data_IF_523329158342
#
_entry.id   IF_523329158342
#
_cell.length_a   1.000
_cell.length_b   1.000
_cell.length_c   1.000
_cell.angle_alpha   90.00
_cell.angle_beta   90.00
_cell.angle_gamma   90.00
#
_symmetry.space_group_name_H-M   'P 1'
#
loop_
_entity.id
_entity.type
_entity.pdbx_description
1 polymer ?
#
# COMPACT_ATOMS: atom_id res chain seq x y z
N UNK A 1 -40.83 -4.73 7.47
CA UNK A 1 -41.77 -3.80 6.44
C UNK A 1 -41.18 -4.40 5.05
N UNK A 2 -41.71 -4.98 4.65
CA UNK A 2 -42.92 -5.10 3.40
C UNK A 2 -42.29 -5.38 2.24
N UNK A 3 -41.59 -5.82 1.54
CA UNK A 3 -42.84 -6.54 0.61
C UNK A 3 -43.93 -5.93 -0.22
N UNK A 4 -43.89 -5.60 -1.37
CA UNK A 4 -44.15 -5.46 -2.18
C UNK A 4 -43.88 -4.94 -3.45
N UNK A 5 -43.30 -6.02 -4.43
CA UNK A 5 -44.07 -5.41 -5.62
C UNK A 5 -42.97 -6.34 -7.10
N UNK A 6 -44.31 -7.58 -7.19
CA UNK A 6 -43.98 -8.26 -8.08
C UNK A 6 -45.61 -9.01 -8.15
N UNK A 7 -46.07 -8.24 -9.40
CA UNK A 7 -47.43 -8.50 -10.22
C UNK A 7 -47.95 -7.79 -11.08
N UNK A 8 -47.28 -7.49 -12.30
CA UNK A 8 -47.94 -7.22 -13.64
C UNK A 8 -46.73 -7.50 -14.77
N UNK A 9 -47.12 -8.51 -15.30
CA UNK A 9 -47.64 -8.49 -16.98
C UNK A 9 -47.85 -10.15 -17.46
N UNK A 10 -49.00 -10.21 -16.90
CA UNK A 10 -49.94 -11.33 -16.94
C UNK A 10 -51.31 -10.83 -17.49
N UNK A 11 -51.38 -10.26 -18.45
CA UNK A 11 -52.52 -9.80 -19.84
C UNK A 11 -51.96 -8.84 -20.97
N UNK A 12 -52.15 -9.68 -21.37
CA UNK A 12 -52.35 -9.31 -23.19
C UNK A 12 -51.75 -10.46 -24.42
N UNK A 13 -52.60 -11.63 -24.32
CA UNK A 13 -52.97 -11.91 -26.03
C UNK A 13 -54.01 -13.84 -25.60
N UNK A 14 -55.11 -13.31 -25.47
CA UNK A 14 -56.11 -13.99 -26.04
C UNK A 14 -57.13 -13.01 -26.62
N UNK A 15 -56.97 -13.37 -27.96
CA UNK A 15 -58.37 -13.56 -29.30
C UNK A 15 -57.37 -12.80 -30.34
N UNK A 16 -58.45 -14.48 -31.45
CA UNK A 16 -57.66 -14.74 -32.35
C UNK A 16 -57.31 -15.93 -32.83
N UNK A 17 -58.56 -17.00 -32.77
CA UNK A 17 -58.31 -18.31 -33.62
C UNK A 17 -59.63 -18.45 -33.98
N UNK A 18 -59.87 -17.75 -34.99
CA UNK A 18 -61.28 -18.54 -35.61
C UNK A 18 -60.96 -18.72 -37.15
N UNK A 19 -61.33 -19.81 -38.11
CA UNK A 19 -61.22 -20.15 -38.63
C UNK A 19 -59.72 -20.79 -39.98
N UNK A 20 -59.70 -21.98 -39.60
CA UNK A 20 -59.79 -22.59 -41.15
C UNK A 20 -59.49 -23.79 -40.72
N UNK A 21 -60.22 -24.72 -41.16
CA UNK A 21 -60.28 -26.21 -41.42
C UNK A 21 -60.03 -26.85 -42.36
N UNK A 22 -58.89 -27.91 -42.24
CA UNK A 22 -58.30 -28.64 -43.64
C UNK A 22 -56.79 -28.78 -43.82
N UNK A 23 -56.01 -29.50 -43.80
CA UNK A 23 -55.28 -30.30 -44.86
C UNK A 23 -54.24 -31.15 -43.44
N UNK A 24 -55.01 -32.52 -43.45
CA UNK A 24 -54.01 -33.84 -42.70
C UNK A 24 -53.34 -34.20 -43.73
N UNK A 25 -51.67 -33.49 -43.47
CA UNK A 25 -50.97 -34.20 -44.45
C UNK A 25 -49.37 -33.58 -44.00
N UNK A 26 -49.10 -32.94 -42.42
CA UNK A 26 -48.21 -31.77 -42.40
C UNK A 26 -47.51 -31.96 -40.93
N UNK A 27 -48.10 -32.97 -40.38
CA UNK A 27 -47.62 -33.06 -38.86
C UNK A 27 -46.64 -33.60 -38.11
N UNK A 28 -45.50 -34.39 -39.24
CA UNK A 28 -43.98 -35.03 -38.80
C UNK A 28 -43.26 -33.88 -38.93
N UNK A 29 -42.65 -33.40 -40.37
CA UNK A 29 -41.62 -32.27 -40.23
C UNK A 29 -42.09 -30.51 -39.34
N UNK A 30 -43.18 -30.87 -38.77
CA UNK A 30 -43.57 -29.87 -38.20
C UNK A 30 -42.83 -29.91 -36.44
N UNK A 31 -42.78 -31.12 -35.96
CA UNK A 31 -42.54 -31.44 -34.40
C UNK A 31 -40.89 -31.60 -34.76
N UNK A 32 -40.56 -31.99 -35.49
CA UNK A 32 -38.94 -32.12 -35.86
C UNK A 32 -38.58 -30.92 -35.94
N UNK A 33 -39.08 -30.23 -36.46
CA UNK A 33 -38.44 -28.19 -36.26
C UNK A 33 -38.41 -27.89 -35.14
N UNK A 34 -39.23 -27.96 -34.45
CA UNK A 34 -39.97 -27.57 -33.05
C UNK A 34 -38.81 -27.46 -32.15
N UNK A 35 -38.57 -28.96 -31.91
CA UNK A 35 -37.66 -29.40 -31.24
C UNK A 35 -36.45 -29.60 -31.33
N UNK A 36 -35.90 -28.91 -32.85
CA UNK A 36 -34.23 -28.58 -32.78
C UNK A 36 -34.23 -27.03 -33.11
N UNK A 37 -35.47 -26.51 -32.75
CA UNK A 37 -35.30 -24.91 -32.17
C UNK A 37 -35.47 -24.77 -30.95
N UNK A 38 -35.35 -25.35 -30.18
CA UNK A 38 -35.89 -25.42 -28.45
C UNK A 38 -34.56 -26.13 -28.02
N UNK A 39 -34.01 -26.74 -28.71
CA UNK A 39 -32.20 -27.75 -28.30
C UNK A 39 -31.54 -26.05 -28.80
N UNK A 40 -31.37 -25.76 -29.71
CA UNK A 40 -30.72 -24.59 -30.20
C UNK A 40 -30.87 -23.23 -29.41
N UNK A 41 -31.99 -22.96 -28.95
CA UNK A 41 -32.11 -21.92 -28.28
C UNK A 41 -31.82 -22.34 -26.31
N UNK A 42 -31.55 -23.51 -26.25
CA UNK A 42 -31.52 -23.93 -24.31
C UNK A 42 -29.64 -24.14 -25.05
N UNK A 43 -28.72 -24.53 -26.51
CA UNK A 43 -27.58 -24.67 -26.00
C UNK A 43 -27.40 -22.84 -26.20
N UNK A 44 -27.88 -21.65 -26.67
CA UNK A 44 -27.79 -20.87 -26.94
C UNK A 44 -27.77 -19.80 -25.64
N UNK A 45 -28.59 -20.48 -24.64
CA UNK A 45 -28.47 -19.86 -23.50
C UNK A 45 -27.59 -19.87 -22.39
N UNK A 46 -27.10 -22.02 -22.42
CA UNK A 46 -26.59 -22.16 -21.67
C UNK A 46 -24.71 -21.42 -22.10
N UNK A 47 -24.50 -21.19 -23.26
CA UNK A 47 -23.53 -20.66 -23.69
C UNK A 47 -23.16 -19.43 -23.40
N UNK A 48 -24.18 -18.39 -23.29
CA UNK A 48 -24.57 -17.02 -23.06
C UNK A 48 -23.86 -17.07 -21.44
N UNK A 49 -24.56 -18.30 -20.57
CA UNK A 49 -24.53 -17.95 -19.07
C UNK A 49 -23.16 -19.01 -19.19
N UNK A 50 -22.48 -19.60 -19.74
CA UNK A 50 -21.06 -20.04 -20.04
C UNK A 50 -20.08 -18.96 -20.06
N UNK A 51 -20.00 -17.90 -20.93
CA UNK A 51 -19.65 -16.78 -21.28
C UNK A 51 -19.37 -15.74 -19.77
N UNK A 52 -20.79 -15.76 -19.52
CA UNK A 52 -21.27 -14.32 -18.06
C UNK A 52 -20.61 -15.11 -17.02
N UNK A 53 -20.20 -16.75 -16.86
CA UNK A 53 -20.05 -17.00 -15.56
C UNK A 53 -18.30 -17.02 -15.77
N UNK A 54 -18.13 -17.09 -16.85
CA UNK A 54 -16.25 -17.43 -17.57
C UNK A 54 -15.96 -15.60 -17.19
N UNK A 55 -16.55 -14.56 -17.32
CA UNK A 55 -15.80 -13.37 -17.13
C UNK A 55 -16.36 -12.99 -15.69
N UNK A 56 -17.05 -13.75 -14.97
CA UNK A 56 -16.84 -13.29 -13.64
C UNK A 56 -15.99 -13.82 -13.14
N UNK A 57 -15.69 -14.97 -13.22
CA UNK A 57 -14.47 -15.65 -12.95
C UNK A 57 -13.08 -14.92 -12.75
N UNK A 58 -13.19 -14.21 -14.52
CA UNK A 58 -11.79 -13.98 -14.55
C UNK A 58 -11.73 -12.30 -13.93
N UNK A 59 -13.00 -11.82 -14.51
CA UNK A 59 -13.19 -10.56 -12.96
C UNK A 59 -12.64 -11.03 -11.76
N UNK A 60 -13.30 -12.07 -10.69
CA UNK A 60 -12.70 -12.12 -9.66
C UNK A 60 -11.46 -12.50 -9.34
N UNK A 61 -10.72 -13.42 -10.51
CA UNK A 61 -9.16 -13.99 -10.32
C UNK A 61 -8.35 -12.49 -10.40
N UNK A 62 -8.50 -11.53 -11.33
CA UNK A 62 -7.95 -10.22 -11.21
C UNK A 62 -8.34 -9.40 -9.93
N UNK A 63 -9.46 -9.43 -9.66
CA UNK A 63 -9.69 -9.04 -7.95
C UNK A 63 -8.86 -9.09 -7.22
N UNK A 64 -8.65 -10.87 -7.03
CA UNK A 64 -7.98 -11.50 -5.99
C UNK A 64 -6.78 -11.32 -6.28
N UNK A 65 -5.88 -11.15 -7.22
CA UNK A 65 -4.56 -10.68 -7.53
C UNK A 65 -4.23 -9.23 -7.20
N UNK A 66 -5.44 -8.81 -6.89
CA UNK A 66 -4.85 -7.27 -6.73
C UNK A 66 -4.68 -7.28 -5.22
N UNK A 67 -5.88 -7.41 -4.56
CA UNK A 67 -6.09 -7.67 -2.85
C UNK A 67 -5.18 -8.42 -2.78
N UNK A 68 -4.37 -9.44 -3.13
CA UNK A 68 -3.07 -10.69 -2.69
C UNK A 68 -2.00 -9.19 -2.34
N UNK A 69 -1.71 -8.67 -3.52
CA UNK A 69 -0.71 -7.07 -3.51
C UNK A 69 -0.94 -6.32 -2.71
N UNK A 70 -2.19 -6.13 -2.67
CA UNK A 70 -2.60 -4.90 -1.45
C UNK A 70 -2.39 -5.58 -0.22
N UNK A 71 -2.66 -6.98 0.25
CA UNK A 71 -2.45 -7.19 1.56
C UNK A 71 -0.95 -7.49 1.80
N UNK A 72 -0.14 -7.76 0.71
CA UNK A 72 1.55 -8.24 1.15
C UNK A 72 1.93 -6.63 1.26
N UNK A 73 1.80 -5.87 0.78
CA UNK A 73 2.23 -4.56 0.59
C UNK A 73 1.83 -4.00 1.92
N UNK A 74 0.37 -4.27 2.28
CA UNK A 74 0.15 -4.01 4.00
C UNK A 74 0.40 -4.81 5.04
N UNK A 75 0.91 -6.11 5.06
CA UNK A 75 1.97 -6.48 5.64
C UNK A 75 3.28 -6.51 6.24
N UNK A 76 3.59 -5.61 4.79
CA UNK A 76 5.27 -5.13 4.81
C UNK A 76 5.72 -3.91 5.84
N UNK A 77 4.06 -3.17 5.29
CA UNK A 77 3.99 -1.69 5.93
C UNK A 77 3.78 -1.98 7.49
N UNK A 78 3.08 -2.69 7.85
CA UNK A 78 2.63 -3.27 9.14
C UNK A 78 3.91 -3.21 10.02
N UNK A 79 4.70 -4.36 9.34
CA UNK A 79 6.16 -4.56 9.90
C UNK A 79 7.02 -3.31 10.21
N UNK A 80 6.64 -2.40 9.52
CA UNK A 80 7.68 -1.17 9.83
C UNK A 80 6.73 -0.17 10.78
N UNK A 81 5.43 -0.09 10.66
CA UNK A 81 4.92 0.78 11.67
C UNK A 81 5.53 0.09 13.39
N UNK A 82 5.48 -0.96 13.23
CA UNK A 82 5.35 -1.77 14.81
C UNK A 82 6.68 -1.78 14.94
N UNK A 83 7.72 -1.31 14.79
CA UNK A 83 9.37 -0.57 15.08
C UNK A 83 9.47 0.83 15.05
N UNK A 84 8.36 1.37 14.25
CA UNK A 84 8.22 3.14 14.51
C UNK A 84 8.41 3.44 15.70
N UNK A 85 7.21 2.93 16.47
CA UNK A 85 7.13 3.32 17.97
C UNK A 85 8.19 3.32 18.89
N UNK A 86 8.73 1.96 18.96
CA UNK A 86 9.49 1.71 19.95
C UNK A 86 11.47 2.56 19.40
N UNK A 87 11.32 2.63 17.96
CA UNK A 87 12.73 3.27 17.54
C UNK A 87 12.54 5.15 17.76
N UNK A 88 11.26 5.54 17.82
CA UNK A 88 11.35 7.01 18.42
C UNK A 88 11.42 6.85 19.88
N UNK A 89 10.95 5.92 20.93
CA UNK A 89 11.50 5.70 22.30
C UNK A 89 13.27 5.78 22.40
N UNK A 90 13.64 5.21 21.23
CA UNK A 90 14.99 4.65 21.41
C UNK A 90 16.22 5.87 21.21
N UNK A 91 15.49 6.92 20.07
CA UNK A 91 16.25 7.96 19.91
C UNK A 91 16.71 8.60 20.82
N UNK A 92 16.26 8.99 21.46
CA UNK A 92 16.69 10.01 22.77
C UNK A 92 17.96 9.53 23.61
N UNK A 93 17.76 8.19 23.55
CA UNK A 93 19.03 6.70 24.05
C UNK A 93 20.33 7.33 23.58
N UNK A 94 20.61 6.94 22.33
CA UNK A 94 21.34 7.23 21.32
C UNK A 94 21.90 8.44 21.74
N UNK A 95 21.31 9.71 21.18
CA UNK A 95 21.24 10.74 22.02
C UNK A 95 22.23 11.38 23.00
N UNK A 96 21.76 10.77 24.19
CA UNK A 96 22.25 10.91 25.41
C UNK A 96 23.76 10.31 25.67
N UNK A 97 23.79 8.79 24.84
CA UNK A 97 25.05 8.08 24.80
C UNK A 97 25.82 9.01 23.94
N UNK A 98 25.44 9.56 22.62
CA UNK A 98 26.56 10.45 22.06
C UNK A 98 26.97 11.64 22.34
N UNK A 99 25.88 12.24 23.61
CA UNK A 99 26.17 13.06 24.48
C UNK A 99 27.12 12.83 25.55
N UNK A 100 27.55 11.71 26.40
CA UNK A 100 28.20 11.26 26.73
C UNK A 100 29.59 10.80 26.38
N UNK A 101 29.53 10.63 25.50
CA UNK A 101 30.66 10.26 24.70
C UNK A 101 31.83 11.27 24.34
N UNK A 102 30.97 11.99 23.63
CA UNK A 102 31.18 13.50 23.06
C UNK A 102 31.76 14.59 24.62
N UNK A 103 31.17 14.43 25.76
CA UNK A 103 31.77 14.71 26.75
C UNK A 103 32.43 14.27 27.71
N UNK A 104 33.16 13.31 27.17
CA UNK A 104 34.21 12.59 27.86
C UNK A 104 35.76 12.71 26.94
N UNK A 105 36.45 13.46 28.29
CA UNK A 105 38.00 14.10 27.94
C UNK A 105 38.85 13.04 27.65
N UNK A 106 38.83 11.74 28.44
CA UNK A 106 39.90 10.77 28.40
C UNK A 106 39.25 9.55 27.08
N UNK A 107 39.47 9.80 25.99
CA UNK A 107 39.07 8.19 25.15
C UNK A 107 39.79 7.10 25.09
N UNK A 108 40.53 7.16 26.24
CA UNK A 108 41.71 5.79 26.80
C UNK A 108 41.01 5.50 27.79
N UNK A 109 40.18 5.93 28.47
CA UNK A 109 39.29 5.00 29.81
C UNK A 109 38.69 3.44 29.13
N UNK A 110 38.83 2.95 30.09
CA UNK A 110 38.25 1.40 30.18
C UNK A 110 36.64 1.74 29.60
N UNK A 111 36.39 2.80 30.69
CA UNK A 111 34.45 3.38 30.85
C UNK A 111 34.24 3.57 29.82
N UNK A 112 35.27 4.90 28.78
CA UNK A 112 34.85 5.24 27.58
C UNK A 112 34.75 4.41 26.41
N UNK A 113 35.47 2.71 26.57
CA UNK A 113 35.69 2.67 25.19
C UNK A 113 34.60 0.98 25.87
N UNK A 114 33.90 0.86 27.08
CA UNK A 114 32.78 0.37 27.38
C UNK A 114 31.50 0.58 26.77
N UNK A 115 31.18 2.33 27.03
CA UNK A 115 30.16 2.78 26.76
C UNK A 115 30.18 2.71 25.01
N UNK A 116 31.22 3.35 24.37
CA UNK A 116 31.61 3.30 23.10
C UNK A 116 31.12 1.69 22.50
N UNK A 117 31.46 0.48 22.73
CA UNK A 117 30.89 -0.77 22.75
C UNK A 117 29.57 -0.60 22.65
N UNK A 118 28.85 -0.54 23.81
CA UNK A 118 27.46 -0.58 23.89
C UNK A 118 26.18 0.48 23.21
N UNK A 119 26.89 1.51 22.71
CA UNK A 119 26.46 2.41 21.76
C UNK A 119 27.04 1.84 20.31
N UNK A 120 27.43 1.27 19.77
CA UNK A 120 27.67 0.61 18.31
C UNK A 120 26.92 -0.52 17.94
N UNK A 121 26.66 -1.04 19.55
CA UNK A 121 26.01 -2.56 19.42
C UNK A 121 24.33 -2.06 18.93
N UNK A 122 23.82 -0.77 20.27
CA UNK A 122 22.53 -0.24 19.86
C UNK A 122 22.25 0.46 18.68
N UNK A 123 23.07 1.24 18.33
CA UNK A 123 22.94 1.50 16.20
C UNK A 123 23.29 0.38 15.77
N UNK A 124 23.78 -0.44 15.72
CA UNK A 124 23.81 -1.75 14.57
C UNK A 124 22.55 -2.42 14.52
N UNK A 125 21.71 -2.61 15.94
CA UNK A 125 20.63 -3.36 16.18
C UNK A 125 19.68 -2.66 15.81
N UNK A 126 19.69 -1.08 16.17
CA UNK A 126 18.61 -0.26 15.51
C UNK A 126 18.96 -0.53 13.59
N UNK A 127 19.73 -0.25 12.83
CA UNK A 127 20.01 -0.30 11.45
C UNK A 127 19.16 -1.57 11.01
N UNK A 128 19.81 -2.33 11.41
CA UNK A 128 19.04 -4.17 11.17
C UNK A 128 17.38 -4.33 11.45
N UNK A 129 16.81 -3.42 12.49
CA UNK A 129 15.09 -2.94 12.15
C UNK A 129 14.98 -1.53 10.98
N UNK A 130 15.69 -1.36 10.13
CA UNK A 130 15.39 -0.18 9.33
C UNK A 130 15.53 1.01 9.74
N UNK A 131 16.24 1.25 10.50
CA UNK A 131 16.74 2.35 11.19
C UNK A 131 17.75 3.60 10.06
N UNK A 132 17.83 4.13 9.75
CA UNK A 132 18.78 5.01 8.88
C UNK A 132 18.98 6.12 9.78
N UNK A 133 20.26 6.95 9.71
CA UNK A 133 20.82 8.32 10.01
C UNK A 133 20.76 8.92 8.65
N UNK A 134 20.06 10.34 8.29
CA UNK A 134 20.21 11.14 7.53
C UNK A 134 21.35 11.91 7.19
N UNK A 135 21.77 11.66 6.79
CA UNK A 135 23.52 12.41 6.20
C UNK A 135 23.20 13.92 6.23
N UNK A 136 23.60 14.84 6.63
CA UNK A 136 23.03 16.15 6.75
C UNK A 136 24.20 16.96 6.68
N UNK A 137 25.66 16.71 6.73
CA UNK A 137 26.98 16.94 7.09
C UNK A 137 26.93 17.72 5.60
N UNK A 138 27.81 18.67 5.91
CA UNK A 138 27.36 19.25 4.04
C UNK A 138 26.71 19.05 2.38
N UNK A 139 25.76 18.73 3.16
CA UNK A 139 24.38 18.49 2.41
C UNK A 139 23.89 19.90 2.46
N UNK A 140 22.90 19.86 0.80
CA UNK A 140 21.92 20.94 0.24
C UNK A 140 21.12 20.47 1.60
N UNK A 141 20.38 21.89 2.14
CA UNK A 141 18.95 21.99 3.27
C UNK A 141 18.33 21.41 2.42
N UNK A 142 17.41 20.40 2.60
CA UNK A 142 16.09 19.86 2.35
C UNK A 142 15.37 19.84 3.57
N UNK A 143 13.76 20.71 3.24
CA UNK A 143 12.69 21.26 4.22
C UNK A 143 12.44 19.93 4.87
N UNK A 144 12.39 18.74 3.90
CA UNK A 144 11.64 17.15 4.28
C UNK A 144 12.48 16.73 5.49
N UNK A 145 13.74 16.65 5.53
CA UNK A 145 14.93 16.23 5.99
C UNK A 145 15.67 16.35 7.32
N UNK A 146 15.90 17.78 6.62
CA UNK A 146 16.61 19.33 7.95
C UNK A 146 15.53 19.87 8.35
N UNK A 147 15.91 20.58 9.80
CA UNK A 147 15.37 21.82 10.78
C UNK A 147 16.69 22.56 10.66
N UNK A 148 16.29 23.45 10.13
CA UNK A 148 17.27 24.64 10.55
C UNK A 148 16.91 25.34 11.78
N UNK A 149 17.56 25.60 12.65
CA UNK A 149 17.82 26.31 13.86
C UNK A 149 18.53 26.93 13.71
N UNK A 150 19.45 27.60 13.52
CA UNK A 150 20.58 28.54 13.05
C UNK A 150 20.88 28.68 11.57
N UNK A 151 21.35 30.06 11.22
CA UNK A 151 21.83 30.19 10.43
C UNK A 151 22.79 31.55 10.41
N UNK A 152 23.89 30.61 9.47
CA UNK A 152 25.51 31.51 9.95
C UNK A 152 26.28 32.04 8.46
N UNK A 153 26.24 33.35 8.16
CA UNK A 153 27.19 33.85 7.20
C UNK A 153 28.60 33.24 7.42
N UNK A 154 29.05 32.20 6.53
CA UNK A 154 30.46 31.61 6.64
C UNK A 154 30.84 32.08 5.51
N UNK A 155 32.16 32.71 5.22
CA UNK A 155 32.91 33.34 3.92
C UNK A 155 33.63 32.07 3.10
N UNK A 156 32.83 31.81 2.13
CA UNK A 156 33.26 30.73 0.98
C UNK A 156 32.89 30.00 0.96
N UNK A 157 31.51 29.53 1.65
CA UNK A 157 30.34 28.74 1.56
C UNK A 157 28.96 28.71 0.74
N UNK A 158 28.34 28.26 -0.25
CA UNK A 158 27.41 28.39 -0.83
C UNK A 158 26.37 28.56 0.13
N UNK A 159 25.65 29.58 -0.11
CA UNK A 159 23.83 30.06 0.79
C UNK A 159 22.63 28.09 0.30
N UNK A 160 22.25 28.30 1.67
CA UNK A 160 21.49 26.73 1.95
C UNK A 160 22.46 25.59 2.04
N UNK A 161 23.35 25.38 2.10
CA UNK A 161 24.60 24.03 2.87
C UNK A 161 24.37 23.90 3.89
N UNK A 162 24.07 23.02 4.69
CA UNK A 162 24.78 22.43 5.54
C UNK A 162 25.48 22.86 6.51
N UNK A 163 25.82 23.73 7.49
CA UNK A 163 27.13 24.11 8.05
C UNK A 163 27.77 22.78 8.89
N UNK A 164 26.70 22.41 10.12
CA UNK A 164 26.86 21.56 11.47
C UNK A 164 25.23 20.89 11.53
N UNK A 165 25.75 19.49 12.16
CA UNK A 165 24.54 19.14 12.41
C UNK A 165 24.63 18.99 14.00
N UNK A 166 23.72 20.02 14.43
CA UNK A 166 23.30 19.66 16.35
C UNK A 166 22.57 18.38 16.34
N UNK A 167 21.70 17.79 15.88
CA UNK A 167 21.48 16.63 15.82
C UNK A 167 21.14 15.75 14.93
N UNK A 168 21.42 14.27 15.21
CA UNK A 168 21.12 13.83 13.89
C UNK A 168 19.75 13.18 13.50
N UNK A 169 19.27 13.47 12.49
CA UNK A 169 18.03 13.13 11.80
C UNK A 169 17.78 11.71 11.99
N UNK A 170 16.81 10.88 11.98
CA UNK A 170 16.38 9.48 11.58
C UNK A 170 15.73 9.02 10.33
N UNK A 171 15.44 7.81 9.38
CA UNK A 171 13.87 7.64 8.97
C UNK A 171 14.46 6.23 9.03
N UNK A 172 12.74 5.97 8.83
CA UNK A 172 12.47 4.24 8.98
C UNK A 172 12.15 4.14 7.60
N UNK A 173 12.84 3.77 6.58
CA UNK A 173 12.60 3.52 5.09
C UNK A 173 12.18 4.83 4.22
N UNK A 174 11.03 4.87 3.71
CA UNK A 174 10.59 6.56 3.54
C UNK A 174 10.41 7.40 4.27
N UNK A 175 9.89 6.85 5.61
CA UNK A 175 9.31 7.84 6.70
C UNK A 175 10.44 8.54 7.12
N UNK A 176 10.26 9.60 7.91
CA UNK A 176 11.18 10.58 8.76
C UNK A 176 10.72 10.69 9.94
N UNK A 177 11.60 10.02 10.95
CA UNK A 177 10.96 10.04 12.63
C UNK A 177 11.44 11.20 12.96
N UNK A 178 12.43 11.86 13.16
CA UNK A 178 13.08 12.32 12.98
C UNK A 178 13.82 13.58 12.01
N UNK A 179 13.85 14.72 12.30
CA UNK A 179 14.65 15.76 10.92
C UNK A 179 15.98 15.90 11.78
N UNK A 180 17.15 16.02 10.98
CA UNK A 180 18.53 16.70 11.67
C UNK A 180 18.37 18.25 11.62
N UNK A 181 18.50 18.60 13.21
CA UNK A 181 18.05 19.74 13.74
C UNK A 181 20.32 20.48 12.99
N UNK A 182 19.86 21.13 12.10
CA UNK A 182 21.39 21.86 11.19
C UNK A 182 21.48 23.12 11.27
N UNK A 183 22.66 23.75 11.67
CA UNK A 183 23.01 24.98 11.01
C UNK A 183 22.99 24.90 9.97
N UNK A 184 22.47 26.34 8.93
CA UNK A 184 23.08 26.22 7.52
C UNK A 184 23.27 27.98 6.97
N UNK A 185 24.18 27.51 5.97
CA UNK A 185 25.21 29.23 5.52
C UNK A 185 23.39 29.55 5.00
N UNK A 186 23.64 30.80 5.03
CA UNK A 186 22.94 31.90 4.23
C UNK A 186 24.07 33.16 3.28
#
# INVERSE_FOLDING_TARGET
>A
MEHKDTILEEEIVKDDVQDVVENEETTEETQDNVVDIEEKLEEKKLSEEMDALNDQYKRLQAEYANYRRRTQQEKETIGIFANEKILNELIPVIDSMERALEACTDKEDTMFKGVELVYKQLKDMMTKFGLEEIEAENAEFDPNLHLAVMQESIDGVEPNKVVMVLQKGYKLGNKVLRASMVKVSC
#
